data_IF_040817650289
#
_entry.id   IF_040817650289
#
_cell.length_a   1.000
_cell.length_b   1.000
_cell.length_c   1.000
_cell.angle_alpha   90.00
_cell.angle_beta   90.00
_cell.angle_gamma   90.00
#
_symmetry.space_group_name_H-M   'P 1'
#
loop_
_entity.id
_entity.type
_entity.pdbx_description
1 polymer ?
#
# COMPACT_ATOMS: atom_id res chain seq x y z
N UNK A 1 -30.27 34.62 13.02
CA UNK A 1 -28.49 34.47 13.62
C UNK A 1 -28.24 32.93 13.59
N UNK A 2 -29.33 31.75 13.33
CA UNK A 2 -28.54 30.40 14.03
C UNK A 2 -28.06 30.08 12.78
N UNK A 3 -28.01 30.30 11.30
CA UNK A 3 -27.12 29.93 10.23
C UNK A 3 -26.03 30.04 10.29
N UNK A 4 -24.85 30.90 10.83
CA UNK A 4 -23.37 31.07 11.08
C UNK A 4 -23.38 29.86 11.84
N UNK A 5 -23.80 29.53 12.98
CA UNK A 5 -23.22 28.08 13.91
C UNK A 5 -23.32 27.20 13.46
N UNK A 6 -24.51 26.86 12.86
CA UNK A 6 -24.34 25.81 12.20
C UNK A 6 -23.33 25.43 11.00
N UNK A 7 -23.48 26.62 10.36
CA UNK A 7 -22.09 26.28 9.68
C UNK A 7 -20.95 25.96 10.09
N UNK A 8 -20.40 26.89 10.77
CA UNK A 8 -19.24 26.85 11.68
C UNK A 8 -19.33 25.50 12.38
N UNK A 9 -20.19 25.20 12.86
CA UNK A 9 -20.34 23.92 13.65
C UNK A 9 -19.88 22.53 12.77
N UNK A 10 -20.64 22.53 11.35
CA UNK A 10 -20.14 21.71 10.03
C UNK A 10 -19.32 21.68 9.53
N UNK A 11 -18.53 22.61 9.45
CA UNK A 11 -16.82 22.70 9.15
C UNK A 11 -15.86 22.38 10.23
N UNK A 12 -16.34 22.52 11.53
CA UNK A 12 -15.33 22.02 12.95
C UNK A 12 -15.33 20.32 12.81
N UNK A 13 -16.66 20.15 12.35
CA UNK A 13 -17.09 18.15 12.69
C UNK A 13 -16.25 17.73 11.33
N UNK A 14 -16.22 18.53 10.02
CA UNK A 14 -15.32 18.05 8.66
C UNK A 14 -13.92 18.06 9.27
N UNK A 15 -13.34 19.25 9.72
CA UNK A 15 -12.04 19.21 10.19
C UNK A 15 -11.65 17.94 10.73
N UNK A 16 -12.74 18.04 11.93
CA UNK A 16 -12.16 16.92 12.88
C UNK A 16 -12.11 15.30 12.12
N UNK A 17 -12.88 15.04 10.96
CA UNK A 17 -13.25 14.22 10.47
C UNK A 17 -12.26 13.98 9.32
N UNK A 18 -11.77 14.37 8.74
CA UNK A 18 -10.24 14.72 8.06
C UNK A 18 -8.95 14.53 8.77
N UNK A 19 -8.90 14.58 10.21
CA UNK A 19 -7.92 14.81 10.59
C UNK A 19 -6.84 14.09 10.84
N UNK A 20 -5.72 13.92 10.44
CA UNK A 20 -5.13 12.85 10.47
C UNK A 20 -3.91 12.80 11.38
N UNK A 21 -2.95 12.63 12.09
CA UNK A 21 -1.92 12.52 12.85
C UNK A 21 -1.04 13.42 12.76
N UNK A 22 -0.53 14.17 13.67
CA UNK A 22 1.09 15.05 13.60
C UNK A 22 2.13 14.57 13.14
N UNK A 23 2.37 13.54 13.33
CA UNK A 23 3.87 12.51 13.10
C UNK A 23 4.22 13.08 11.25
N UNK A 24 5.54 13.47 11.15
CA UNK A 24 5.94 13.71 9.73
C UNK A 24 7.87 13.56 9.63
N UNK A 25 8.46 13.12 10.69
CA UNK A 25 9.84 13.10 10.78
C UNK A 25 9.93 11.46 9.56
N UNK A 26 9.25 10.88 10.23
CA UNK A 26 9.23 9.34 9.24
C UNK A 26 9.78 10.07 7.78
N UNK A 27 8.88 10.76 7.03
CA UNK A 27 9.47 10.43 5.91
C UNK A 27 10.55 11.00 5.15
N UNK A 28 11.29 10.94 6.13
CA UNK A 28 12.75 11.59 5.86
C UNK A 28 13.49 10.05 5.55
N UNK A 29 12.67 9.38 6.06
CA UNK A 29 13.55 7.60 6.36
C UNK A 29 12.89 6.79 4.56
N UNK A 30 11.80 7.56 4.09
CA UNK A 30 11.33 6.95 3.29
C UNK A 30 11.04 7.79 1.96
N UNK A 31 11.41 8.87 1.74
CA UNK A 31 10.94 10.08 0.85
C UNK A 31 12.34 9.62 -0.39
N UNK A 32 13.54 9.18 0.24
CA UNK A 32 14.74 8.85 -0.74
C UNK A 32 14.63 7.88 -2.09
N UNK A 33 13.75 6.93 -2.06
CA UNK A 33 13.61 6.03 -2.75
C UNK A 33 12.05 6.27 -3.33
N UNK A 34 11.88 4.99 -5.21
CA UNK A 34 10.67 5.43 -5.39
C UNK A 34 10.26 3.74 -5.08
N UNK A 35 8.68 3.19 -5.03
CA UNK A 35 8.71 2.03 -4.49
C UNK A 35 7.86 1.66 -5.57
N UNK A 36 8.05 0.15 -6.25
CA UNK A 36 7.51 -0.45 -7.03
C UNK A 36 6.89 -1.17 -6.46
N UNK A 37 5.34 -0.58 -7.18
CA UNK A 37 4.03 -1.72 -7.39
C UNK A 37 4.07 -2.80 -6.81
N UNK A 38 3.61 -3.76 -6.23
CA UNK A 38 3.89 -5.43 -6.43
C UNK A 38 5.19 -6.05 -6.63
N UNK A 39 6.01 -4.64 -6.48
CA UNK A 39 7.29 -5.60 -6.96
C UNK A 39 8.05 -4.88 -8.49
N UNK A 40 9.26 -5.22 -8.79
CA UNK A 40 9.24 -4.77 -10.16
C UNK A 40 9.07 -5.74 -11.00
N UNK A 41 8.00 -5.83 -11.45
CA UNK A 41 7.14 -6.65 -12.26
C UNK A 41 7.13 -6.60 -13.83
N UNK A 42 7.11 -7.25 -14.55
CA UNK A 42 7.22 -7.85 -15.81
C UNK A 42 6.24 -8.92 -16.37
N UNK A 43 5.38 -8.87 -16.86
CA UNK A 43 4.15 -9.94 -16.99
C UNK A 43 4.93 -10.70 -18.22
N UNK A 44 5.33 -9.70 -19.40
CA UNK A 44 6.08 -10.32 -20.67
C UNK A 44 7.39 -11.12 -20.80
N UNK A 45 7.81 -10.90 -19.49
CA UNK A 45 9.27 -11.24 -19.03
C UNK A 45 9.24 -13.03 -18.24
N UNK A 46 7.86 -13.33 -17.89
CA UNK A 46 7.98 -13.93 -16.98
C UNK A 46 8.17 -13.99 -15.76
N UNK A 47 8.20 -12.40 -14.99
CA UNK A 47 7.88 -11.81 -13.53
C UNK A 47 6.80 -10.80 -13.03
N UNK A 48 6.03 -12.11 -12.54
CA UNK A 48 4.49 -11.42 -11.98
C UNK A 48 4.40 -10.54 -10.75
N UNK A 49 3.72 -10.02 -10.80
CA UNK A 49 3.36 -9.00 -9.63
C UNK A 49 3.26 -9.74 -8.62
N UNK A 50 3.38 -9.28 -7.22
CA UNK A 50 3.54 -9.71 -6.25
C UNK A 50 4.61 -11.05 -6.04
N UNK A 51 6.05 -11.12 -7.35
CA UNK A 51 6.47 -12.23 -6.79
C UNK A 51 8.15 -12.35 -6.01
N UNK A 52 8.37 -13.37 -5.56
CA UNK A 52 9.56 -13.80 -5.62
C UNK A 52 10.99 -12.65 -5.93
N UNK A 53 10.28 -12.81 -7.91
CA UNK A 53 11.53 -12.69 -8.93
C UNK A 53 11.08 -10.93 -8.51
N UNK A 54 9.60 -11.00 -8.77
CA UNK A 54 9.41 -9.22 -8.84
C UNK A 54 10.14 -8.25 -7.73
N UNK A 55 10.08 -8.97 -6.58
CA UNK A 55 10.69 -8.37 -4.92
C UNK A 55 12.35 -8.35 -5.65
N UNK A 56 12.77 -9.52 -5.87
CA UNK A 56 14.50 -9.85 -5.91
C UNK A 56 14.83 -8.54 -6.69
N UNK A 57 14.15 -8.32 -7.97
CA UNK A 57 14.33 -7.19 -8.97
C UNK A 57 14.14 -5.99 -8.55
N UNK A 58 13.13 -5.92 -7.66
CA UNK A 58 12.86 -4.37 -6.74
C UNK A 58 14.15 -4.03 -6.18
N UNK A 59 15.11 -5.21 -5.14
CA UNK A 59 15.65 -4.97 -4.27
C UNK A 59 17.20 -4.74 -5.00
N UNK A 60 17.12 -5.55 -6.02
CA UNK A 60 18.54 -5.13 -6.96
C UNK A 60 18.79 -3.77 -7.16
N UNK A 61 17.56 -3.27 -7.79
CA UNK A 61 17.46 -1.62 -8.48
C UNK A 61 17.77 -0.68 -7.50
N UNK A 62 17.41 -0.77 -6.24
CA UNK A 62 17.55 -0.21 -4.94
C UNK A 62 16.51 0.67 -4.40
N UNK A 63 14.87 0.04 -5.42
CA UNK A 63 14.04 0.57 -5.32
C UNK A 63 13.01 -0.09 -3.77
N UNK A 64 12.75 0.63 -3.16
CA UNK A 64 11.44 0.16 -2.23
C UNK A 64 10.35 -0.87 -2.85
N UNK A 65 9.36 -1.27 -2.04
CA UNK A 65 8.71 -2.39 -2.60
C UNK A 65 7.39 -2.26 -1.70
N UNK A 66 6.40 -1.84 -2.77
CA UNK A 66 5.08 -2.01 -2.01
C UNK A 66 4.77 -3.65 -2.54
N UNK A 67 3.72 -4.31 -1.13
CA UNK A 67 3.05 -5.38 -1.41
C UNK A 67 1.93 -5.46 -0.80
N UNK A 68 0.87 -6.25 -0.67
CA UNK A 68 -0.07 -6.78 -0.85
C UNK A 68 -0.04 -8.32 0.33
N UNK A 69 -0.58 -7.97 1.58
CA UNK A 69 -0.91 -8.99 2.39
C UNK A 69 -2.12 -9.59 2.40
N UNK A 70 -2.49 -10.75 2.17
CA UNK A 70 -3.99 -11.24 2.76
C UNK A 70 -3.33 -12.85 3.71
N UNK A 71 -4.80 -13.46 3.54
CA UNK A 71 -4.82 -14.51 4.64
C UNK A 71 -5.15 -15.77 4.18
N UNK A 72 -4.00 -16.84 4.03
CA UNK A 72 -4.60 -18.32 3.72
C UNK A 72 -6.02 -18.75 4.26
N UNK A 73 -6.53 -19.83 3.59
CA UNK A 73 -7.46 -20.62 4.94
C UNK A 73 -6.78 -21.24 6.31
N UNK A 74 -5.41 -21.18 6.73
CA UNK A 74 -5.25 -21.39 8.02
C UNK A 74 -4.37 -20.24 8.22
N UNK A 75 -4.78 -19.51 7.71
CA UNK A 75 -4.53 -18.17 8.59
C UNK A 75 -3.01 -17.75 8.31
N UNK A 76 -2.18 -18.37 7.52
CA UNK A 76 -0.85 -17.64 6.85
C UNK A 76 -0.84 -16.15 6.50
N UNK A 77 -0.42 -15.64 6.58
CA UNK A 77 -0.05 -14.61 5.70
C UNK A 77 0.46 -14.64 4.20
N UNK A 78 -0.13 -14.54 3.43
CA UNK A 78 0.76 -14.32 1.44
C UNK A 78 0.38 -13.26 0.95
N UNK A 79 1.40 -13.35 -0.05
CA UNK A 79 1.28 -12.00 -0.60
C UNK A 79 0.53 -11.96 -2.20
N UNK A 80 -0.70 -11.48 -2.19
CA UNK A 80 -1.22 -11.73 -3.63
C UNK A 80 -2.37 -10.18 -3.34
N UNK A 81 -2.73 -9.73 -4.53
CA UNK A 81 -3.91 -8.18 -4.43
C UNK A 81 -5.14 -8.49 -4.53
N UNK A 82 -5.55 -9.86 -5.12
CA UNK A 82 -7.06 -9.88 -5.83
C UNK A 82 -7.42 -10.47 -4.45
N UNK A 83 -8.65 -10.02 -4.09
CA UNK A 83 -9.60 -11.03 -3.19
C UNK A 83 -10.18 -12.46 -4.09
N UNK A 84 -9.51 -12.41 -5.03
CA UNK A 84 -9.92 -13.72 -6.17
C UNK A 84 -8.71 -14.31 -7.07
N UNK A 85 -8.60 -15.66 -6.95
CA UNK A 85 -7.21 -16.37 -7.32
C UNK A 85 -7.72 -16.48 -8.97
N UNK A 86 -8.18 -16.00 -9.60
CA UNK A 86 -8.58 -16.03 -11.27
C UNK A 86 -7.98 -14.84 -12.57
N UNK A 87 -7.44 -14.00 -11.99
CA UNK A 87 -6.78 -13.11 -12.78
C UNK A 87 -4.76 -13.55 -12.90
N UNK A 88 -5.19 -13.82 -11.51
CA UNK A 88 -3.08 -14.47 -11.61
C UNK A 88 -2.89 -15.34 -11.29
N UNK A 89 -3.62 -16.15 -10.84
CA UNK A 89 -2.75 -17.71 -10.74
C UNK A 89 -3.53 -18.84 -11.84
N UNK A 90 -2.51 -19.42 -11.43
CA UNK A 90 -2.70 -20.91 -12.83
C UNK A 90 -2.72 -22.13 -11.89
N UNK A 91 -3.34 -23.19 -12.08
CA UNK A 91 -3.32 -24.50 -12.04
C UNK A 91 -2.17 -25.07 -13.08
N UNK A 92 -1.62 -26.45 -12.87
CA UNK A 92 0.02 -27.07 -13.17
C UNK A 92 -0.94 -27.44 -14.97
N UNK A 93 -2.36 -27.36 -14.83
CA UNK A 93 -2.65 -27.29 -16.69
C UNK A 93 -2.59 -25.47 -17.27
N UNK A 94 -2.19 -24.53 -16.76
CA UNK A 94 -2.37 -22.86 -17.03
C UNK A 94 -3.47 -22.78 -17.21
N UNK A 95 -4.95 -23.44 -16.41
CA UNK A 95 -6.51 -22.80 -16.24
C UNK A 95 -5.95 -22.24 -14.84
N UNK A 96 -7.07 -20.71 -14.98
CA UNK A 96 -7.10 -19.95 -14.54
C UNK A 96 -7.49 -20.69 -12.81
N UNK A 97 -7.09 -20.38 -11.92
CA UNK A 97 -7.87 -21.37 -10.31
C UNK A 97 -8.76 -20.32 -9.79
N UNK A 98 -9.87 -20.67 -9.76
CA UNK A 98 -11.49 -19.91 -9.16
C UNK A 98 -11.10 -20.16 -7.41
N UNK A 99 -11.94 -19.18 -6.46
CA UNK A 99 -12.33 -18.88 -5.42
C UNK A 99 -11.32 -17.87 -4.61
N UNK A 100 -11.13 -17.88 -3.65
CA UNK A 100 -10.64 -16.68 -3.19
C UNK A 100 -9.37 -17.06 -2.10
N UNK A 101 -8.48 -16.48 -1.90
CA UNK A 101 -7.00 -16.83 -1.11
C UNK A 101 -7.79 -17.48 0.25
N UNK A 102 -8.35 -17.10 0.93
CA UNK A 102 -8.55 -17.44 2.08
C UNK A 102 -9.87 -19.16 2.04
N UNK A 103 -9.87 -19.39 0.36
CA UNK A 103 -10.49 -20.99 0.09
C UNK A 103 -9.48 -21.75 0.53
N UNK A 104 -8.02 -21.61 0.49
CA UNK A 104 -6.95 -22.53 0.19
C UNK A 104 -5.89 -22.64 1.00
N UNK A 105 -5.64 -23.71 1.63
CA UNK A 105 -3.92 -23.03 2.86
C UNK A 105 -2.84 -22.75 2.17
N UNK A 106 -1.79 -22.11 2.68
CA UNK A 106 -0.70 -22.28 2.01
C UNK A 106 -0.28 -23.24 1.38
N UNK A 107 -0.22 -24.71 1.72
CA UNK A 107 0.53 -25.49 0.80
C UNK A 107 -0.57 -25.88 -0.14
N UNK A 108 -1.49 -25.83 -0.11
CA UNK A 108 -2.31 -25.83 -1.26
C UNK A 108 -2.55 -24.53 -2.34
N UNK A 109 -2.26 -23.02 -2.08
CA UNK A 109 -1.30 -22.30 -2.73
C UNK A 109 0.03 -22.06 -3.66
N UNK A 110 0.93 -23.11 -2.55
CA UNK A 110 2.20 -23.08 -3.67
C UNK A 110 2.07 -24.17 -4.49
N UNK A 111 0.87 -24.89 -4.35
CA UNK A 111 0.64 -25.71 -6.14
C UNK A 111 -0.09 -24.75 -7.29
N UNK A 112 -0.28 -23.85 -6.86
CA UNK A 112 -0.58 -23.34 -8.14
C UNK A 112 0.66 -22.06 -9.01
N UNK A 113 0.67 -21.65 -9.78
CA UNK A 113 1.74 -20.65 -10.29
C UNK A 113 1.46 -19.30 -10.60
N UNK A 114 1.57 -18.51 -10.51
CA UNK A 114 1.46 -16.76 -10.73
C UNK A 114 1.51 -16.67 -12.31
N UNK A 115 0.44 -16.81 -12.99
CA UNK A 115 0.40 -16.49 -14.70
C UNK A 115 1.28 -17.58 -15.19
N UNK A 116 1.99 -17.01 -16.81
CA UNK A 116 2.50 -18.44 -17.39
C UNK A 116 3.98 -18.26 -16.88
N UNK A 117 4.16 -18.35 -15.65
CA UNK A 117 5.72 -18.81 -15.16
C UNK A 117 5.73 -19.54 -13.75
N UNK A 118 6.92 -19.89 -13.14
CA UNK A 118 7.40 -20.67 -12.04
C UNK A 118 7.26 -20.34 -10.94
N UNK A 119 7.13 -19.12 -10.82
CA UNK A 119 6.46 -18.43 -9.62
C UNK A 119 5.51 -18.93 -8.67
N UNK A 120 5.43 -18.84 -7.54
CA UNK A 120 4.27 -19.21 -6.46
C UNK A 120 3.77 -17.99 -5.46
N UNK A 121 2.97 -18.21 -5.31
CA UNK A 121 2.31 -17.22 -4.39
C UNK A 121 3.28 -17.62 -2.45
N UNK A 122 4.09 -16.40 -3.13
CA UNK A 122 4.97 -16.22 -1.54
C UNK A 122 4.18 -16.56 -0.29
N UNK A 123 4.29 -16.94 0.72
CA UNK A 123 4.47 -16.77 2.03
C UNK A 123 4.97 -15.22 2.39
N UNK A 124 4.38 -14.31 3.64
CA UNK A 124 5.09 -12.86 3.82
C UNK A 124 6.43 -13.14 4.41
N UNK A 125 6.41 -14.39 5.24
CA UNK A 125 7.90 -14.53 5.83
C UNK A 125 8.83 -14.53 4.76
N UNK A 126 8.49 -15.55 3.71
CA UNK A 126 9.55 -15.60 2.81
C UNK A 126 9.96 -14.46 1.95
N UNK A 127 9.18 -12.97 2.26
CA UNK A 127 9.44 -12.50 1.20
C UNK A 127 9.83 -11.18 2.37
N UNK A 128 10.18 -11.50 3.51
CA UNK A 128 10.37 -10.61 4.78
C UNK A 128 12.07 -10.79 4.93
N UNK A 129 12.20 -12.28 4.91
CA UNK A 129 13.61 -13.46 4.82
C UNK A 129 13.97 -12.67 3.04
N UNK A 130 13.83 -12.84 1.88
CA UNK A 130 14.09 -12.07 0.89
C UNK A 130 14.85 -10.51 1.22
N UNK A 131 14.44 -9.93 1.32
CA UNK A 131 14.14 -8.64 1.93
C UNK A 131 15.55 -8.05 2.61
N UNK A 132 15.12 -8.45 3.96
CA UNK A 132 15.81 -8.77 4.62
C UNK A 132 16.53 -7.45 5.16
N UNK A 133 15.71 -6.30 4.72
CA UNK A 133 15.87 -4.78 5.47
C UNK A 133 16.38 -4.06 4.71
N UNK A 134 16.94 -4.59 3.27
CA UNK A 134 18.07 -4.25 2.37
C UNK A 134 17.07 -2.70 1.80
N UNK A 135 15.87 -2.69 1.49
CA UNK A 135 14.82 -1.42 0.69
C UNK A 135 13.67 -1.02 2.04
N UNK A 136 13.26 -0.45 2.00
CA UNK A 136 11.82 -0.20 2.47
C UNK A 136 10.81 -0.35 2.03
N UNK A 137 9.54 -1.49 2.98
CA UNK A 137 8.38 -1.59 2.35
C UNK A 137 7.43 -0.91 3.08
N UNK A 138 6.40 -0.37 2.01
CA UNK A 138 4.60 -0.08 1.83
C UNK A 138 4.23 -1.33 2.08
N UNK A 139 3.48 -1.71 3.16
CA UNK A 139 2.60 -3.26 2.96
C UNK A 139 1.20 -2.60 3.46
N UNK A 140 0.29 -3.65 2.33
CA UNK A 140 -0.44 -3.34 2.39
C UNK A 140 -1.59 -3.81 2.85
N UNK A 141 -2.47 -3.91 4.03
CA UNK A 141 -3.53 -5.16 4.79
C UNK A 141 -4.60 -5.18 3.95
N UNK A 142 -4.65 -6.07 3.13
CA UNK A 142 -5.93 -6.55 1.96
C UNK A 142 -6.67 -6.98 3.30
N UNK A 143 -7.85 -6.87 3.22
CA UNK A 143 -9.64 -7.02 4.24
C UNK A 143 -10.57 -7.22 3.13
N UNK A 144 -11.48 -8.04 3.31
CA UNK A 144 -12.99 -8.07 2.78
C UNK A 144 -13.33 -6.37 2.43
N UNK A 145 -14.51 -6.35 1.90
CA UNK A 145 -15.00 -5.02 2.01
C UNK A 145 -15.94 -4.78 3.14
N UNK A 146 -15.73 -3.77 3.92
CA UNK A 146 -16.45 -3.40 5.12
C UNK A 146 -16.04 -4.43 6.25
N UNK A 147 -15.05 -5.53 6.33
CA UNK A 147 -14.82 -5.85 7.44
C UNK A 147 -14.61 -5.76 8.42
N UNK A 148 -15.36 -5.76 9.65
CA UNK A 148 -15.52 -4.81 11.28
C UNK A 148 -13.84 -5.35 11.63
N UNK A 149 -13.43 -7.03 11.58
CA UNK A 149 -12.66 -7.96 11.66
C UNK A 149 -11.50 -7.63 11.15
N UNK A 150 -10.30 -7.79 11.31
CA UNK A 150 -8.71 -7.32 10.56
C UNK A 150 -7.95 -7.98 10.57
N UNK A 151 -8.30 -9.50 11.04
CA UNK A 151 -6.76 -10.70 11.22
C UNK A 151 -5.90 -10.41 10.33
N UNK A 152 -5.67 -9.99 9.24
CA UNK A 152 -4.29 -9.84 8.66
C UNK A 152 -3.45 -9.08 9.38
N UNK A 153 -4.41 -7.70 10.08
CA UNK A 153 -2.96 -7.29 10.84
C UNK A 153 -2.48 -7.77 11.72
N UNK A 154 -3.39 -8.46 12.62
CA UNK A 154 -2.22 -9.28 13.99
C UNK A 154 -1.35 -10.81 13.20
N UNK A 155 -2.01 -11.15 11.95
CA UNK A 155 -1.32 -12.36 11.67
C UNK A 155 0.26 -11.89 10.74
N UNK A 156 -0.13 -10.49 10.43
CA UNK A 156 0.94 -10.01 9.69
C UNK A 156 2.25 -9.12 10.62
N UNK A 157 1.58 -8.14 11.47
CA UNK A 157 1.75 -7.62 12.25
C UNK A 157 3.16 -8.88 13.20
N UNK A 158 2.66 -10.21 13.79
CA UNK A 158 3.64 -11.07 14.29
C UNK A 158 4.67 -11.16 14.15
N UNK A 159 4.85 -10.98 12.04
CA UNK A 159 6.10 -11.60 11.49
C UNK A 159 7.19 -10.54 11.34
N UNK A 160 6.00 -8.49 10.85
CA UNK A 160 6.75 -7.70 11.12
C UNK A 160 7.53 -7.05 12.57
N UNK A 161 7.19 -7.61 13.87
CA UNK A 161 7.87 -7.71 15.00
C UNK A 161 9.20 -7.82 15.16
N UNK A 162 9.54 -9.10 14.06
CA UNK A 162 10.72 -9.53 13.99
C UNK A 162 11.69 -9.02 12.87
N UNK A 163 10.83 -8.37 12.06
CA UNK A 163 11.59 -7.25 11.08
C UNK A 163 12.18 -6.32 11.17
N UNK A 164 13.67 -6.42 10.97
CA UNK A 164 14.52 -5.79 11.15
C UNK A 164 14.67 -4.71 10.32
N UNK A 165 14.37 -4.59 8.89
CA UNK A 165 14.11 -3.40 8.15
C UNK A 165 12.93 -2.13 8.09
N UNK A 166 13.07 -1.00 7.27
CA UNK A 166 11.99 0.01 7.68
C UNK A 166 11.02 -0.73 6.47
N UNK A 167 9.52 -0.69 7.33
CA UNK A 167 8.50 -0.45 6.87
C UNK A 167 7.58 0.71 7.11
N UNK A 168 6.35 0.94 6.18
CA UNK A 168 5.11 1.31 6.71
C UNK A 168 3.87 0.45 6.05
N UNK A 169 3.01 0.34 6.99
CA UNK A 169 1.90 -0.11 6.88
C UNK A 169 0.65 0.79 6.15
N UNK A 170 0.03 0.22 5.35
CA UNK A 170 -1.67 0.94 4.61
C UNK A 170 -2.85 0.24 4.61
N UNK A 171 -3.74 0.66 4.31
CA UNK A 171 -4.88 0.01 3.86
C UNK A 171 -6.27 0.64 3.64
N UNK A 172 -7.36 0.37 2.90
CA UNK A 172 -8.37 0.80 2.10
C UNK A 172 -9.12 0.65 3.02
N UNK A 173 -9.29 -0.53 3.70
CA UNK A 173 -10.07 -0.78 5.71
C UNK A 173 -9.49 0.51 6.57
N UNK A 174 -10.33 1.19 6.78
CA UNK A 174 -10.22 2.23 7.86
C UNK A 174 -10.14 1.29 9.03
N UNK A 175 -10.57 0.33 9.70
CA UNK A 175 -10.97 -0.87 10.62
C UNK A 175 -9.21 -1.28 10.71
N UNK A 176 -8.44 -1.76 9.17
CA UNK A 176 -7.31 -2.04 9.66
C UNK A 176 -6.29 -0.93 9.78
N UNK A 177 -6.22 0.58 9.57
CA UNK A 177 -5.64 1.60 10.21
C UNK A 177 -5.86 1.92 11.33
N UNK A 178 -7.31 2.13 12.23
CA UNK A 178 -7.62 1.56 13.30
C UNK A 178 -6.85 0.91 14.34
N UNK A 179 -6.55 -0.29 13.74
CA UNK A 179 -5.97 -1.84 14.26
C UNK A 179 -4.56 -1.20 14.50
N UNK A 180 -4.11 -0.55 13.87
CA UNK A 180 -2.60 -0.54 14.05
C UNK A 180 -2.63 0.85 14.81
N UNK A 181 -3.39 1.64 14.79
CA UNK A 181 -3.39 2.67 16.14
C UNK A 181 -3.58 2.77 17.53
N UNK A 182 -4.25 1.52 17.51
CA UNK A 182 -4.60 1.23 18.81
C UNK A 182 -3.69 -0.31 19.36
N UNK A 183 -3.45 -1.38 18.63
CA UNK A 183 -2.38 -2.26 19.11
C UNK A 183 -1.04 -1.62 19.06
N UNK A 184 -0.48 -0.75 17.43
CA UNK A 184 0.57 -0.59 17.14
C UNK A 184 1.00 1.05 17.07
N UNK A 185 1.03 1.55 18.55
CA UNK A 185 0.76 2.84 18.13
C UNK A 185 2.27 3.99 17.33
N UNK A 186 3.21 3.01 17.20
CA UNK A 186 4.60 3.27 17.01
C UNK A 186 4.61 3.10 15.57
N UNK A 187 3.98 1.84 14.79
CA UNK A 187 4.09 1.98 13.81
C UNK A 187 3.20 2.79 12.39
N UNK A 188 3.89 3.82 11.29
CA UNK A 188 3.70 4.18 10.55
C UNK A 188 2.71 4.01 9.82
N UNK A 189 1.22 4.28 9.65
CA UNK A 189 0.53 3.71 9.06
C UNK A 189 -0.68 5.07 8.30
N UNK A 190 -0.83 4.21 7.02
CA UNK A 190 -1.57 4.83 6.02
C UNK A 190 -2.91 4.78 5.44
N UNK A 191 -3.83 5.58 5.41
CA UNK A 191 -5.36 5.57 4.65
C UNK A 191 -5.01 5.78 2.88
N UNK A 192 -5.46 4.39 2.52
CA UNK A 192 -5.55 4.32 1.24
C UNK A 192 -6.84 4.80 0.64
N UNK A 193 -6.72 5.78 -0.69
CA UNK A 193 -8.03 6.08 -0.55
C UNK A 193 -8.32 6.55 -2.43
N UNK A 194 -9.11 6.31 -2.79
CA UNK A 194 -9.24 7.22 -4.65
C UNK A 194 -10.84 7.44 -4.82
N UNK A 195 -10.86 7.80 -6.16
CA UNK A 195 -12.56 8.48 -5.92
C UNK A 195 -13.25 7.29 -6.58
N UNK A 196 -13.77 6.75 -5.39
CA UNK A 196 -14.25 5.01 -5.36
C UNK A 196 -16.05 5.69 -6.03
N UNK A 197 -16.50 7.05 -6.33
CA UNK A 197 -18.06 7.41 -6.71
C UNK A 197 -17.96 6.96 -8.06
N UNK A 198 -16.54 7.69 -8.72
CA UNK A 198 -16.58 7.29 -10.19
C UNK A 198 -16.76 5.87 -10.11
N UNK A 199 -16.30 4.93 -9.74
CA UNK A 199 -16.70 3.74 -10.29
C UNK A 199 -18.18 3.04 -9.29
N UNK A 200 -18.75 2.79 -10.40
CA UNK A 200 -20.41 2.08 -10.04
C UNK A 200 -20.69 1.35 -9.14
N UNK A 201 -19.35 0.01 -9.38
CA UNK A 201 -19.24 -0.80 -7.89
C UNK A 201 -19.51 0.27 -6.48
N UNK A 202 -19.07 1.21 -6.26
CA UNK A 202 -18.54 1.78 -5.21
C UNK A 202 -19.50 2.64 -4.27
N UNK A 203 -20.92 2.87 -5.14
CA UNK A 203 -22.24 3.96 -4.80
C UNK A 203 -22.42 3.56 -3.85
N UNK A 204 -21.77 3.72 -2.51
CA UNK A 204 -22.35 3.31 -0.86
C UNK A 204 -21.62 4.59 -0.37
N UNK A 205 -22.61 4.82 0.44
CA UNK A 205 -21.95 5.94 1.69
C UNK A 205 -20.85 5.41 2.62
N UNK A 206 -20.28 4.70 2.02
CA UNK A 206 -19.09 4.69 3.28
C UNK A 206 -17.79 4.54 2.18
N UNK A 207 -18.16 4.31 0.84
CA UNK A 207 -16.98 4.61 -0.14
C UNK A 207 -16.95 6.40 -0.69
N UNK A 208 -18.45 7.06 -0.10
CA UNK A 208 -17.92 8.68 -0.51
C UNK A 208 -17.16 8.99 0.99
N UNK A 209 -17.40 8.23 1.88
CA UNK A 209 -16.52 8.55 3.19
C UNK A 209 -15.33 8.32 3.13
N UNK A 210 -14.82 7.18 2.75
CA UNK A 210 -13.51 6.84 2.31
C UNK A 210 -12.92 7.75 1.23
N UNK A 211 -14.10 8.24 0.27
CA UNK A 211 -13.27 9.08 -0.81
C UNK A 211 -12.98 10.40 -0.16
N UNK A 212 -13.69 11.07 0.78
CA UNK A 212 -13.75 12.11 1.22
C UNK A 212 -12.69 12.12 2.93
N UNK A 213 -12.03 10.88 3.08
CA UNK A 213 -11.39 10.98 4.19
C UNK A 213 -11.83 11.01 5.19
N UNK A 214 -12.97 11.05 5.96
CA UNK A 214 -14.15 11.14 6.57
C UNK A 214 -13.77 10.07 8.04
N UNK A 215 -12.97 9.35 8.27
CA UNK A 215 -12.79 8.32 8.84
C UNK A 215 -11.37 8.49 9.14
N UNK A 216 -10.58 9.63 8.87
CA UNK A 216 -8.79 9.93 9.26
C UNK A 216 -9.36 10.71 10.91
N UNK A 217 -10.05 11.04 11.44
CA UNK A 217 -10.40 12.02 12.70
C UNK A 217 -10.43 10.49 13.83
N UNK A 218 -10.60 9.38 13.46
CA UNK A 218 -11.14 7.93 14.20
C UNK A 218 -9.52 7.30 13.89
N UNK A 219 -9.01 7.38 12.68
CA UNK A 219 -8.00 6.10 12.19
C UNK A 219 -6.80 6.67 12.08
N UNK A 220 -6.63 7.93 12.56
CA UNK A 220 -5.40 9.19 12.68
C UNK A 220 -4.06 8.52 11.88
N UNK A 221 -4.37 8.30 10.94
CA UNK A 221 -3.48 7.80 10.01
C UNK A 221 -2.09 8.89 9.69
N UNK A 222 -0.94 8.30 9.79
CA UNK A 222 0.17 9.71 9.18
C UNK A 222 0.45 10.10 8.10
N UNK A 223 -0.17 9.23 7.11
CA UNK A 223 0.05 9.53 5.69
C UNK A 223 -1.56 9.45 4.92
N UNK A 224 -1.28 9.58 3.57
CA UNK A 224 -2.71 9.81 3.18
C UNK A 224 -2.03 8.80 1.54
N UNK A 225 -2.24 7.59 1.00
CA UNK A 225 -1.74 7.25 -0.05
C UNK A 225 -3.35 7.43 -0.83
N UNK A 226 -3.27 8.37 -1.94
CA UNK A 226 -4.29 8.83 -2.68
C UNK A 226 -4.08 8.22 -3.96
N UNK A 227 -4.54 8.11 -4.71
CA UNK A 227 -4.85 7.80 -6.53
C UNK A 227 -4.06 9.08 -7.03
N UNK A 228 -3.19 9.23 -8.06
CA UNK A 228 -2.67 10.21 -8.55
C UNK A 228 -3.68 10.83 -9.45
N UNK A 229 -4.20 9.58 -10.34
CA UNK A 229 -5.30 10.48 -11.02
C UNK A 229 -6.62 11.21 -10.40
N UNK A 230 -6.62 11.17 -9.22
CA UNK A 230 -7.73 12.31 -8.48
C UNK A 230 -7.27 12.81 -7.65
N UNK A 231 -5.66 13.59 -7.84
CA UNK A 231 -4.66 14.38 -6.87
C UNK A 231 -5.46 15.97 -6.37
N UNK A 232 -6.57 16.22 -6.77
CA UNK A 232 -7.33 17.26 -6.52
C UNK A 232 -8.38 17.08 -5.43
N UNK A 233 -8.68 15.46 -5.35
CA UNK A 233 -9.67 15.86 -4.14
C UNK A 233 -10.01 16.82 -2.66
N UNK A 234 -10.75 17.46 -2.49
CA UNK A 234 -10.64 18.65 -1.76
C UNK A 234 -10.17 18.24 -0.10
N UNK A 235 -10.53 16.97 0.06
CA UNK A 235 -10.16 16.68 1.92
C UNK A 235 -8.84 15.99 1.72
N UNK A 236 -8.34 15.49 0.59
CA UNK A 236 -6.47 14.75 0.25
C UNK A 236 -5.85 16.76 0.54
N UNK A 237 -6.59 17.49 -0.33
CA UNK A 237 -5.84 19.33 0.02
C UNK A 237 -6.05 19.53 1.15
N UNK A 238 -7.36 19.22 1.98
CA UNK A 238 -7.06 20.08 3.43
C UNK A 238 -6.02 19.29 4.18
N UNK A 239 -6.17 17.56 4.25
CA UNK A 239 -5.32 17.01 5.02
C UNK A 239 -3.45 17.55 4.76
N UNK A 240 -3.30 17.60 3.55
CA UNK A 240 -1.86 18.08 2.59
C UNK A 240 -1.57 19.42 3.00
N UNK A 241 -2.78 20.32 2.96
CA UNK A 241 -2.37 21.54 2.99
C UNK A 241 -2.68 22.62 4.46
N UNK A 242 -4.08 22.21 5.31
CA UNK A 242 -4.07 22.53 6.61
C UNK A 242 -3.20 21.43 8.16
N UNK A 243 -3.16 20.56 7.99
CA UNK A 243 -2.29 19.48 8.62
C UNK A 243 -1.04 19.10 8.42
N UNK A 244 -0.67 19.53 7.18
CA UNK A 244 0.53 19.15 6.60
C UNK A 244 0.89 17.51 6.92
N UNK A 245 -0.14 17.27 6.23
CA UNK A 245 0.09 15.51 5.90
C UNK A 245 0.68 15.01 5.59
N UNK A 246 1.95 13.77 5.31
CA UNK A 246 2.21 13.27 4.05
C UNK A 246 1.57 12.79 2.92
N UNK A 247 2.18 12.77 1.90
CA UNK A 247 1.20 12.45 0.97
C UNK A 247 1.78 11.16 0.18
N UNK A 248 1.52 9.59 -0.69
CA UNK A 248 2.06 8.74 -1.02
C UNK A 248 0.73 8.76 -2.45
N UNK A 249 1.90 9.00 -3.62
CA UNK A 249 0.96 8.59 -4.91
C UNK A 249 1.03 7.83 -5.26
N UNK A 250 0.12 7.04 -5.76
CA UNK A 250 -0.57 5.81 -6.26
C UNK A 250 -1.15 5.99 -7.59
N UNK A 251 -1.17 4.90 -8.37
CA UNK A 251 0.21 4.28 -9.00
C UNK A 251 0.39 5.29 -10.32
N UNK A 252 2.11 5.59 -10.14
CA UNK A 252 2.61 6.85 -11.07
C UNK A 252 2.87 5.45 -12.33
N UNK A 253 2.52 5.89 -13.30
CA UNK A 253 2.66 5.03 -14.48
C UNK A 253 3.71 5.47 -16.02
N UNK A 254 4.34 6.40 -15.28
CA UNK A 254 5.37 7.24 -16.38
C UNK A 254 6.31 8.74 -16.01
N UNK A 255 7.60 8.49 -16.13
CA UNK A 255 8.30 9.82 -16.21
C UNK A 255 8.04 11.42 -15.72
N UNK A 256 6.89 11.28 -16.77
CA UNK A 256 5.91 12.52 -16.96
C UNK A 256 5.09 12.74 -16.30
N UNK A 257 3.95 11.51 -15.46
CA UNK A 257 3.42 11.21 -14.60
C UNK A 257 4.20 11.76 -12.95
N UNK A 258 5.28 11.07 -12.79
CA UNK A 258 6.06 11.06 -11.95
C UNK A 258 6.51 12.35 -11.70
N UNK A 259 7.15 13.57 -12.61
CA UNK A 259 7.32 14.48 -12.76
C UNK A 259 6.44 15.58 -12.49
N UNK A 260 5.01 15.09 -12.71
CA UNK A 260 3.98 16.44 -12.70
C UNK A 260 3.47 15.89 -11.43
N UNK A 261 3.85 14.54 -10.20
CA UNK A 261 2.77 14.73 -9.24
C UNK A 261 4.30 15.01 -8.23
N UNK A 262 5.29 15.04 -8.24
CA UNK A 262 6.30 15.68 -7.28
C UNK A 262 6.00 16.75 -6.35
N UNK A 263 5.34 17.95 -7.03
CA UNK A 263 5.06 19.35 -6.27
C UNK A 263 3.79 18.97 -5.09
N UNK A 264 3.04 17.91 -5.35
CA UNK A 264 1.71 17.00 -4.48
C UNK A 264 2.04 16.17 -4.02
N UNK A 265 3.29 15.37 -3.77
CA UNK A 265 3.36 14.21 -2.97
C UNK A 265 4.70 14.23 -2.32
N UNK A 266 4.85 13.06 -1.52
CA UNK A 266 6.09 13.16 -0.94
C UNK A 266 6.67 11.67 -1.49
N UNK A 267 6.06 10.51 -1.34
CA UNK A 267 6.75 9.67 -1.85
C UNK A 267 5.72 8.93 -3.15
N UNK A 268 6.05 8.13 -3.53
CA UNK A 268 5.78 7.38 -5.29
C UNK A 268 5.97 6.07 -5.40
N UNK A 269 4.40 5.32 -5.35
CA UNK A 269 4.65 4.00 -6.32
C UNK A 269 4.53 4.13 -7.40
N UNK A 270 5.33 3.32 -8.20
CA UNK A 270 5.31 3.23 -9.36
C UNK A 270 5.20 2.03 -10.45
N UNK A 271 4.26 1.70 -11.32
CA UNK A 271 4.68 0.74 -12.47
C UNK A 271 4.74 0.92 -13.67
N UNK A 272 5.07 -0.05 -14.29
CA UNK A 272 5.45 0.06 -16.19
C UNK A 272 6.18 0.84 -16.65
N UNK A 273 7.11 1.27 -15.73
CA UNK A 273 8.65 1.98 -16.39
C UNK A 273 9.62 1.84 -15.70
N UNK A 274 11.16 1.72 -15.61
CA UNK A 274 11.76 1.68 -14.98
C UNK A 274 12.45 2.97 -14.65
N UNK A 275 12.28 3.99 -13.51
CA UNK A 275 12.38 5.14 -13.62
C UNK A 275 13.91 5.34 -13.24
N UNK A 276 14.54 6.59 -13.43
CA UNK A 276 15.92 7.07 -12.46
C UNK A 276 15.77 6.95 -11.36
N UNK A 277 16.82 5.90 -10.59
CA UNK A 277 16.76 6.21 -9.20
C UNK A 277 17.22 6.99 -8.87
N UNK A 278 16.66 8.22 -8.41
CA UNK A 278 17.99 9.21 -7.69
C UNK A 278 18.68 9.09 -6.73
N UNK A 279 18.79 7.88 -6.25
CA UNK A 279 19.90 7.35 -5.41
C UNK A 279 21.78 8.09 -6.58
N UNK A 280 22.00 9.07 -5.44
CA UNK A 280 23.19 9.21 -5.54
C UNK A 280 23.86 8.26 -5.41
N UNK A 281 25.24 8.15 -6.70
CA UNK A 281 26.07 7.11 -6.81
C UNK A 281 26.46 6.92 -5.56
N UNK A 282 26.76 5.79 -4.67
CA UNK A 282 27.41 6.18 -3.56
C UNK A 282 28.74 6.39 -4.09
N UNK A 283 29.76 6.97 -3.38
CA UNK A 283 30.91 7.76 -4.02
C UNK A 283 31.80 6.49 -4.28
N UNK A 284 32.39 6.30 -5.69
CA UNK A 284 33.29 5.73 -6.39
C UNK A 284 34.24 5.43 -5.40
N UNK A 285 34.66 4.14 -4.61
CA UNK A 285 35.99 4.18 -3.71
C UNK A 285 37.12 4.34 -4.15
N UNK A 286 37.33 4.66 -5.53
CA UNK A 286 38.52 4.83 -6.40
C UNK A 286 39.26 6.44 -6.28
N UNK A 287 37.84 7.24 -5.59
CA UNK A 287 38.19 8.62 -5.37
C UNK A 287 38.60 8.96 -4.04
N UNK A 288 39.29 8.20 -3.00
CA UNK A 288 39.35 8.46 -2.12
C UNK A 288 41.29 7.96 -1.84
N UNK A 289 41.73 8.02 -2.71
CA UNK A 289 43.42 7.55 -2.86
C UNK A 289 44.50 8.73 -3.18
#
# INVERSE_FOLDING_TARGET
>A
MMIPWIALGAAGAYLYAVKPSSRKDWVKEFAHVLYAHRGLYDNRRGIPENSMAAFRLAKEHGYGIELDVQLSRDGIPVIIHDNTLNRVVRNSEGTPVSGKTTDYTLDELKQFHLLDSEERIPAFAEVLELINGEVPLIVEMKTGDGDHQVPVCEKADALLQNYNGPYVVESFNPFAVAWYRRNRPEIIRGQLSEAFTKNPKYRRPSALASEFLLFDGITRPDFIAYNAKHWKNPSRIVTRKLFGCPAVAWTIQSPAELDAMRPHYDLFIFEGFLPENGQKSAPNPAESA
#
